data_IF_803009060604
#
_entry.id   IF_803009060604
#
_cell.length_a   1.000
_cell.length_b   1.000
_cell.length_c   1.000
_cell.angle_alpha   90.00
_cell.angle_beta   90.00
_cell.angle_gamma   90.00
#
_symmetry.space_group_name_H-M   'P 1'
#
loop_
_entity.id
_entity.type
_entity.pdbx_description
1 polymer ?
#
# COMPACT_ATOMS: atom_id res chain seq x y z
N UNK A 1 -35.01 63.10 -35.77
CA UNK A 1 -35.81 62.15 -36.12
C UNK A 1 -35.13 61.08 -35.77
N UNK A 2 -35.00 60.71 -34.68
CA UNK A 2 -33.86 59.24 -34.09
C UNK A 2 -34.64 58.66 -33.19
N UNK A 3 -34.67 57.29 -34.06
CA UNK A 3 -35.61 55.76 -34.29
C UNK A 3 -34.79 55.20 -32.59
N UNK A 4 -35.34 54.88 -31.39
CA UNK A 4 -34.87 54.07 -30.55
C UNK A 4 -35.15 52.18 -30.81
N UNK A 5 -34.39 51.78 -31.36
CA UNK A 5 -33.95 50.14 -31.34
C UNK A 5 -34.03 49.74 -29.84
N UNK A 6 -35.00 48.85 -29.17
CA UNK A 6 -34.97 48.04 -27.94
C UNK A 6 -34.62 47.28 -28.52
N UNK A 7 -33.64 46.39 -27.76
CA UNK A 7 -33.05 45.17 -27.78
C UNK A 7 -33.36 44.24 -26.71
N UNK A 8 -34.14 43.23 -27.09
CA UNK A 8 -34.60 42.23 -26.44
C UNK A 8 -33.59 41.29 -26.09
N UNK A 9 -32.91 41.40 -24.92
CA UNK A 9 -32.59 40.08 -24.19
C UNK A 9 -33.24 39.35 -23.69
N UNK A 10 -32.67 38.30 -24.69
CA UNK A 10 -33.90 36.92 -24.14
C UNK A 10 -32.69 36.38 -23.24
N UNK A 11 -33.36 35.86 -22.30
CA UNK A 11 -33.33 35.09 -20.99
C UNK A 11 -33.29 33.83 -21.45
N UNK A 12 -32.42 32.79 -22.01
CA UNK A 12 -32.26 31.48 -21.71
C UNK A 12 -30.76 31.18 -22.03
N UNK A 13 -30.02 31.61 -21.31
CA UNK A 13 -28.74 30.51 -21.10
C UNK A 13 -28.54 29.33 -19.71
N UNK A 14 -29.33 28.39 -19.97
CA UNK A 14 -29.28 27.44 -18.82
C UNK A 14 -27.70 26.58 -19.53
N UNK A 15 -26.95 27.10 -18.11
CA UNK A 15 -25.54 27.03 -17.93
C UNK A 15 -25.85 25.33 -17.72
N UNK A 16 -25.61 24.19 -18.82
CA UNK A 16 -25.60 23.26 -18.90
C UNK A 16 -24.28 22.91 -18.16
N UNK A 17 -24.25 22.09 -16.83
CA UNK A 17 -23.28 21.49 -16.10
C UNK A 17 -22.62 20.64 -16.71
N UNK A 18 -21.60 20.19 -16.81
CA UNK A 18 -20.73 18.92 -17.56
C UNK A 18 -21.13 17.63 -16.38
N UNK A 19 -22.04 16.94 -16.99
CA UNK A 19 -22.40 15.54 -16.03
C UNK A 19 -20.83 14.99 -16.60
N UNK A 20 -20.53 14.12 -15.56
CA UNK A 20 -18.86 13.72 -15.50
C UNK A 20 -19.32 12.61 -16.20
N UNK A 21 -18.83 12.85 -17.06
CA UNK A 21 -18.68 11.00 -18.23
C UNK A 21 -17.36 10.75 -18.00
N UNK A 22 -17.50 9.87 -17.02
CA UNK A 22 -16.31 9.01 -16.80
C UNK A 22 -16.05 8.54 -18.39
N UNK A 23 -14.84 9.05 -18.87
CA UNK A 23 -14.35 8.53 -20.46
C UNK A 23 -13.63 7.27 -19.57
N UNK A 24 -13.43 6.05 -19.59
CA UNK A 24 -13.24 4.72 -19.53
C UNK A 24 -12.17 4.90 -20.77
N UNK A 25 -11.18 5.43 -20.82
CA UNK A 25 -9.68 5.21 -21.41
C UNK A 25 -8.93 3.64 -20.90
N UNK A 26 -8.87 2.91 -21.51
CA UNK A 26 -8.98 1.52 -21.81
C UNK A 26 -7.27 1.60 -21.68
N UNK A 27 -6.79 1.56 -20.10
CA UNK A 27 -5.95 1.36 -19.73
C UNK A 27 -5.40 -0.57 -19.94
N UNK A 28 -4.88 -0.52 -20.99
CA UNK A 28 -4.66 -2.20 -20.39
C UNK A 28 -4.83 -2.61 -18.98
N UNK A 29 -5.68 -3.61 -18.71
CA UNK A 29 -6.05 -4.11 -17.89
C UNK A 29 -5.11 -5.27 -17.12
N UNK A 30 -4.18 -4.76 -16.74
CA UNK A 30 -2.96 -6.10 -16.17
C UNK A 30 -3.68 -6.14 -14.91
N UNK A 31 -4.78 -7.15 -14.92
CA UNK A 31 -5.46 -7.30 -13.79
C UNK A 31 -4.15 -8.67 -12.60
N UNK A 32 -4.59 -8.96 -11.88
CA UNK A 32 -3.73 -10.13 -11.66
C UNK A 32 -2.81 -11.17 -12.26
N UNK A 33 -1.52 -10.88 -12.09
CA UNK A 33 -0.57 -11.73 -13.06
C UNK A 33 -0.12 -13.14 -12.12
N UNK A 34 -0.72 -14.07 -13.04
CA UNK A 34 0.09 -15.47 -12.23
C UNK A 34 1.24 -15.74 -11.93
N UNK A 35 1.81 -16.18 -11.16
CA UNK A 35 3.31 -16.36 -11.23
C UNK A 35 3.58 -17.77 -10.63
N UNK A 36 4.41 -18.36 -10.63
CA UNK A 36 4.94 -20.05 -10.23
C UNK A 36 3.89 -20.24 -9.28
N UNK A 37 4.04 -19.14 -8.08
CA UNK A 37 3.38 -19.53 -7.04
C UNK A 37 2.50 -18.06 -6.27
N UNK A 38 1.69 -17.51 -6.06
CA UNK A 38 0.82 -16.44 -6.18
C UNK A 38 0.31 -15.61 -6.68
N UNK A 39 -0.19 -14.39 -7.00
CA UNK A 39 -0.71 -13.64 -7.17
C UNK A 39 0.19 -12.44 -7.47
N UNK A 40 0.75 -11.33 -8.96
CA UNK A 40 1.39 -10.34 -8.52
C UNK A 40 -0.10 -9.10 -8.83
N UNK A 41 0.08 -8.03 -7.87
CA UNK A 41 -1.12 -6.83 -8.65
C UNK A 41 -0.40 -6.29 -9.41
N UNK A 42 -0.95 -6.43 -11.22
CA UNK A 42 -0.37 -6.30 -12.03
C UNK A 42 -0.78 -4.34 -12.26
N UNK A 43 -0.89 -3.98 -11.41
CA UNK A 43 -1.19 -2.42 -11.69
C UNK A 43 -0.12 -1.61 -11.04
N UNK A 44 0.67 -2.67 -10.10
CA UNK A 44 1.35 -2.23 -8.84
C UNK A 44 2.88 -1.98 -9.57
N UNK A 45 3.65 -0.99 -10.56
CA UNK A 45 4.63 -1.33 -11.10
C UNK A 45 5.20 -0.01 -10.45
N UNK A 46 6.54 -0.16 -10.99
CA UNK A 46 7.68 1.20 -10.66
C UNK A 46 6.53 2.41 -12.06
N UNK A 47 6.05 1.97 -12.78
CA UNK A 47 5.36 3.21 -13.14
C UNK A 47 4.48 3.83 -12.47
N UNK A 48 3.65 3.32 -11.79
CA UNK A 48 2.39 3.90 -10.67
C UNK A 48 3.44 4.14 -9.73
N UNK A 49 4.35 3.78 -9.41
CA UNK A 49 5.21 4.61 -8.07
C UNK A 49 5.25 5.23 -8.22
N UNK A 50 4.75 6.63 -6.72
CA UNK A 50 5.04 8.15 -6.95
C UNK A 50 6.47 7.85 -6.22
N UNK A 51 7.87 8.26 -6.58
CA UNK A 51 8.92 8.83 -5.77
C UNK A 51 9.16 9.98 -5.29
N UNK A 52 9.51 10.16 -3.99
CA UNK A 52 9.60 11.67 -3.52
C UNK A 52 10.87 11.32 -1.81
N UNK A 53 10.98 11.89 -2.07
CA UNK A 53 12.14 12.04 -0.39
C UNK A 53 11.90 10.56 0.22
N UNK A 54 10.97 10.25 0.68
CA UNK A 54 10.44 9.81 1.96
C UNK A 54 10.75 8.14 1.10
N UNK A 55 10.71 7.93 -0.18
CA UNK A 55 10.99 6.48 -0.54
C UNK A 55 11.52 6.06 -1.49
N UNK A 56 12.57 7.37 -2.05
CA UNK A 56 13.14 6.99 -3.27
C UNK A 56 14.63 5.87 -3.22
N UNK A 57 15.19 6.07 -2.31
CA UNK A 57 16.18 5.00 -2.11
C UNK A 57 15.76 3.56 -2.01
N UNK A 58 14.23 3.19 -1.15
CA UNK A 58 13.69 2.15 -1.55
C UNK A 58 12.97 1.46 -2.86
N UNK A 59 12.77 2.64 -3.45
CA UNK A 59 12.53 2.93 -5.09
C UNK A 59 13.59 1.96 -5.71
N UNK A 60 14.67 3.08 -5.58
CA UNK A 60 15.57 2.56 -6.41
C UNK A 60 16.67 1.32 -6.19
N UNK A 61 16.49 0.51 -4.76
CA UNK A 61 17.16 -0.63 -4.26
C UNK A 61 16.18 -1.55 -4.80
N UNK A 62 14.78 -1.15 -5.12
CA UNK A 62 13.72 -2.30 -5.80
C UNK A 62 14.08 -2.54 -7.22
N UNK A 63 14.24 -1.37 -7.88
CA UNK A 63 14.75 -1.35 -9.32
C UNK A 63 15.39 -1.75 -9.72
N UNK A 64 16.75 -1.52 -9.08
CA UNK A 64 18.17 -2.46 -9.06
C UNK A 64 17.76 -4.20 -9.12
N UNK A 65 17.08 -4.84 -8.17
CA UNK A 65 16.75 -6.08 -7.52
C UNK A 65 16.16 -6.45 -8.99
N UNK A 66 15.26 -5.98 -9.90
CA UNK A 66 13.97 -5.93 -10.50
C UNK A 66 14.76 -6.21 -11.93
N UNK A 67 15.83 -5.81 -12.25
CA UNK A 67 16.63 -5.35 -13.36
C UNK A 67 17.48 -6.37 -13.45
N UNK A 68 18.02 -6.99 -12.02
CA UNK A 68 19.21 -7.93 -11.75
C UNK A 68 19.27 -8.56 -10.77
N UNK A 69 18.06 -9.89 -10.81
CA UNK A 69 17.74 -10.30 -9.27
C UNK A 69 18.82 -11.22 -9.04
N UNK A 70 19.24 -11.51 -7.80
CA UNK A 70 20.32 -12.32 -7.48
C UNK A 70 21.98 -11.90 -7.29
N UNK A 71 21.95 -10.33 -7.99
CA UNK A 71 22.91 -9.67 -8.03
C UNK A 71 23.53 -8.63 -7.31
N UNK A 72 21.67 -8.20 -7.15
CA UNK A 72 22.49 -6.45 -6.25
C UNK A 72 22.18 -6.86 -4.83
N UNK A 73 21.47 -6.47 -4.11
CA UNK A 73 21.12 -6.19 -3.18
C UNK A 73 20.16 -7.83 -2.82
N UNK A 74 20.96 -8.69 -1.96
CA UNK A 74 20.03 -9.80 -1.76
C UNK A 74 20.77 -10.44 -0.01
N UNK A 75 19.32 -10.86 0.94
CA UNK A 75 18.27 -10.01 0.47
C UNK A 75 17.60 -8.64 0.60
N UNK A 76 17.14 -7.91 0.09
CA UNK A 76 16.09 -6.75 -0.05
C UNK A 76 15.38 -6.75 0.97
N UNK A 77 15.25 -6.02 1.95
CA UNK A 77 14.42 -5.88 2.89
C UNK A 77 13.87 -4.43 2.96
N UNK A 78 12.94 -4.65 3.53
CA UNK A 78 11.99 -3.01 2.93
C UNK A 78 11.04 -2.86 4.06
N UNK A 79 11.64 -2.10 4.98
CA UNK A 79 10.36 -1.94 5.99
C UNK A 79 9.83 -0.76 6.20
N UNK A 80 9.31 -0.44 7.24
CA UNK A 80 8.40 1.12 7.29
C UNK A 80 6.97 0.98 7.64
N UNK A 81 6.24 1.62 8.26
CA UNK A 81 4.99 1.64 8.72
C UNK A 81 4.03 1.22 7.70
N UNK A 82 2.56 0.46 8.07
CA UNK A 82 1.85 -0.24 7.59
C UNK A 82 1.07 0.97 6.63
N UNK A 83 0.71 0.57 5.10
CA UNK A 83 0.32 1.50 4.07
C UNK A 83 1.08 2.86 3.72
N UNK A 84 2.68 2.64 3.81
CA UNK A 84 3.13 3.75 3.27
C UNK A 84 3.72 2.74 1.49
N UNK A 85 3.33 1.90 1.11
CA UNK A 85 3.74 1.12 -0.14
C UNK A 85 4.49 0.37 -0.27
N UNK A 86 5.34 -0.71 0.53
CA UNK A 86 6.04 -1.38 0.43
C UNK A 86 5.45 -2.63 -0.09
N UNK A 87 4.30 -3.15 -0.02
CA UNK A 87 3.87 -4.14 -0.99
C UNK A 87 3.54 -3.53 -2.21
N UNK A 88 3.59 -2.25 -2.51
CA UNK A 88 3.66 -2.15 -4.44
C UNK A 88 5.01 -2.23 -4.68
N UNK A 89 6.12 -1.61 -3.50
CA UNK A 89 7.73 -1.76 -4.05
C UNK A 89 7.50 -3.60 -4.72
N UNK A 90 6.56 -4.45 -3.60
CA UNK A 90 6.90 -5.73 -3.99
C UNK A 90 6.87 -6.07 -4.83
N UNK A 91 5.19 -6.02 -5.45
CA UNK A 91 4.55 -6.15 -6.87
C UNK A 91 5.33 -5.36 -7.99
N UNK A 92 6.34 -4.44 -7.42
CA UNK A 92 6.71 -4.09 -8.83
C UNK A 92 7.84 -4.66 -9.28
N UNK A 93 8.73 -4.65 -8.49
CA UNK A 93 9.99 -5.98 -8.82
C UNK A 93 9.56 -6.82 -9.27
N UNK A 94 8.24 -7.26 -8.65
CA UNK A 94 8.03 -8.77 -9.59
C UNK A 94 7.40 -8.78 -10.65
N UNK A 95 6.37 -7.80 -10.92
CA UNK A 95 5.86 -7.42 -12.25
C UNK A 95 6.87 -7.00 -13.52
N UNK A 96 8.23 -6.58 -13.17
CA UNK A 96 9.44 -5.77 -13.78
C UNK A 96 10.09 -7.30 -13.83
N UNK A 97 10.40 -8.01 -13.39
CA UNK A 97 11.15 -9.56 -13.17
C UNK A 97 10.18 -10.05 -14.55
N UNK A 98 9.14 -10.31 -14.01
CA UNK A 98 8.04 -11.50 -15.18
C UNK A 98 8.13 -10.78 -16.77
N UNK A 99 7.91 -9.17 -16.69
CA UNK A 99 7.92 -8.76 -18.08
C UNK A 99 9.11 -9.15 -18.60
N UNK A 100 10.50 -8.75 -18.01
CA UNK A 100 12.12 -9.07 -18.60
C UNK A 100 11.83 -10.16 -18.80
N UNK A 101 11.62 -11.69 -18.21
CA UNK A 101 11.79 -13.01 -18.26
C UNK A 101 10.59 -13.71 -18.16
N UNK A 102 9.70 -14.37 -18.66
CA UNK A 102 8.56 -15.16 -18.18
C UNK A 102 9.31 -16.10 -17.81
N UNK A 103 10.24 -16.70 -17.79
CA UNK A 103 10.82 -17.89 -17.48
C UNK A 103 11.60 -18.31 -15.89
N UNK A 104 11.36 -16.86 -15.23
CA UNK A 104 11.85 -16.54 -13.65
C UNK A 104 10.71 -17.27 -12.85
N UNK A 105 11.00 -18.90 -12.48
CA UNK A 105 9.91 -18.76 -11.15
C UNK A 105 9.73 -17.93 -10.05
N UNK A 106 8.78 -16.94 -10.03
CA UNK A 106 8.71 -16.29 -9.19
C UNK A 106 7.41 -16.86 -8.04
N UNK A 107 8.11 -16.98 -6.59
CA UNK A 107 6.74 -17.33 -5.39
C UNK A 107 6.82 -15.96 -4.76
N UNK A 108 5.20 -15.88 -4.78
CA UNK A 108 5.27 -14.39 -3.96
C UNK A 108 3.78 -14.73 -2.47
N UNK A 109 4.16 -14.59 -1.19
CA UNK A 109 3.36 -15.32 -0.72
C UNK A 109 2.91 -13.62 0.41
N UNK A 110 2.28 -13.50 0.80
CA UNK A 110 2.28 -13.44 2.43
C UNK A 110 2.83 -13.67 3.62
N UNK A 111 3.42 -13.64 4.29
CA UNK A 111 3.85 -14.39 5.65
C UNK A 111 2.75 -15.73 6.62
N UNK A 112 2.10 -14.58 6.43
CA UNK A 112 0.04 -15.62 6.43
C UNK A 112 0.03 -16.63 5.91
N UNK A 113 0.39 -16.67 4.39
CA UNK A 113 0.38 -17.73 3.68
C UNK A 113 1.07 -18.89 3.60
N UNK A 114 2.65 -18.06 3.72
CA UNK A 114 3.37 -18.96 3.81
C UNK A 114 3.13 -20.23 5.09
N UNK A 115 2.66 -19.78 5.82
CA UNK A 115 2.21 -19.82 7.61
C UNK A 115 1.19 -21.16 7.05
N UNK A 116 0.28 -20.79 6.76
CA UNK A 116 -0.66 -21.45 5.88
C UNK A 116 -0.56 -22.76 5.43
N UNK A 117 0.51 -22.87 4.46
CA UNK A 117 1.23 -23.69 3.87
C UNK A 117 2.52 -24.40 4.35
N UNK A 118 3.01 -24.03 4.96
CA UNK A 118 3.69 -24.96 5.93
C UNK A 118 2.92 -25.84 7.05
N UNK A 119 1.80 -25.49 7.94
CA UNK A 119 0.92 -26.22 9.07
C UNK A 119 0.39 -27.25 7.89
N UNK A 120 0.24 -26.75 6.29
CA UNK A 120 -0.87 -27.91 5.77
C UNK A 120 0.05 -29.29 5.43
N UNK A 121 1.44 -28.19 5.06
CA UNK A 121 2.59 -29.64 4.46
C UNK A 121 2.87 -30.54 5.77
N UNK A 122 2.84 -29.86 6.97
CA UNK A 122 3.05 -30.95 8.35
C UNK A 122 2.22 -31.80 8.28
N UNK A 123 0.94 -31.10 8.18
CA UNK A 123 -0.37 -32.38 8.56
C UNK A 123 -0.25 -33.24 7.72
N UNK A 124 -0.32 -32.93 6.44
CA UNK A 124 -0.53 -33.63 5.27
C UNK A 124 1.07 -34.64 4.67
N UNK A 125 1.69 -34.64 5.87
CA UNK A 125 3.24 -35.70 5.82
C UNK A 125 4.25 -35.36 4.07
N UNK A 126 3.32 -34.15 3.46
CA UNK A 126 4.18 -33.45 2.53
C UNK A 126 5.12 -32.25 2.76
N UNK A 127 5.82 -32.61 3.73
CA UNK A 127 7.26 -31.57 3.78
C UNK A 127 8.12 -31.09 3.38
N UNK A 128 8.63 -32.61 2.59
CA UNK A 128 9.51 -32.84 1.70
C UNK A 128 9.20 -31.72 0.09
N UNK A 129 7.83 -32.09 -0.03
CA UNK A 129 7.69 -31.88 -1.14
C UNK A 129 7.70 -30.55 -1.60
N UNK A 130 7.08 -30.12 -0.16
CA UNK A 130 6.86 -28.21 -0.20
C UNK A 130 8.61 -27.27 -0.25
N UNK A 131 9.29 -27.84 0.70
CA UNK A 131 10.91 -27.61 0.63
C UNK A 131 11.84 -27.78 -0.75
N UNK A 132 11.48 -29.23 -1.39
CA UNK A 132 11.66 -29.13 -2.76
C UNK A 132 11.27 -28.02 -3.92
N UNK A 133 10.18 -27.91 -3.56
CA UNK A 133 8.96 -26.80 -4.45
C UNK A 133 9.86 -25.14 -3.96
N UNK A 134 10.16 -25.22 -3.41
CA UNK A 134 10.84 -23.93 -2.64
C UNK A 134 12.17 -23.79 -2.74
N UNK A 135 12.88 -24.86 -3.00
CA UNK A 135 14.25 -24.60 -3.25
C UNK A 135 14.67 -24.88 -4.12
N UNK A 136 14.08 -25.68 -5.11
CA UNK A 136 14.94 -25.94 -6.77
C UNK A 136 13.44 -24.95 -7.74
N UNK A 137 12.43 -25.26 -7.23
CA UNK A 137 11.79 -24.87 -8.34
C UNK A 137 11.48 -22.67 -7.93
N UNK A 138 12.27 -22.42 -7.34
CA UNK A 138 12.12 -20.71 -6.88
C UNK A 138 13.32 -20.38 -7.10
N UNK A 139 13.33 -19.11 -8.28
CA UNK A 139 14.72 -17.91 -8.55
C UNK A 139 14.32 -17.06 -7.76
N UNK A 140 13.00 -16.21 -7.43
CA UNK A 140 12.60 -15.18 -6.78
C UNK A 140 11.46 -15.33 -5.38
N UNK A 141 11.78 -15.50 -4.35
CA UNK A 141 10.97 -15.92 -3.39
C UNK A 141 11.02 -14.13 -2.85
N UNK A 142 9.23 -13.67 -2.57
CA UNK A 142 8.90 -12.38 -2.35
C UNK A 142 7.59 -13.05 -1.06
N UNK A 143 8.37 -12.06 0.23
CA UNK A 143 7.30 -12.55 1.28
C UNK A 143 6.76 -11.29 1.77
N UNK A 144 5.68 -10.70 2.01
CA UNK A 144 5.13 -9.80 1.97
C UNK A 144 4.86 -9.92 3.57
N UNK A 145 4.95 -8.77 4.46
CA UNK A 145 4.54 -8.34 6.03
C UNK A 145 5.02 -9.53 6.57
N UNK A 146 6.40 -10.30 6.67
CA UNK A 146 6.98 -11.21 7.53
C UNK A 146 7.25 -10.93 9.16
N UNK A 147 6.69 -9.91 9.75
CA UNK A 147 6.31 -9.86 11.17
C UNK A 147 5.60 -11.20 11.72
N UNK A 148 4.29 -11.76 10.49
CA UNK A 148 3.34 -12.25 10.78
C UNK A 148 3.58 -13.53 11.20
N UNK A 149 5.24 -14.28 10.89
CA UNK A 149 5.50 -15.34 11.57
C UNK A 149 6.29 -14.98 12.91
N UNK A 150 5.97 -13.75 13.47
CA UNK A 150 6.30 -14.41 15.18
C UNK A 150 5.55 -14.94 15.74
N UNK A 151 6.27 -15.78 16.70
CA UNK A 151 5.77 -16.98 17.38
C UNK A 151 5.56 -18.36 16.91
N UNK A 152 5.88 -18.14 15.45
CA UNK A 152 5.46 -19.26 14.73
C UNK A 152 6.52 -20.15 14.67
N UNK A 153 7.38 -20.86 15.48
CA UNK A 153 8.70 -21.72 15.46
C UNK A 153 9.06 -22.61 14.64
N UNK A 154 7.92 -23.22 14.07
CA UNK A 154 7.76 -24.54 13.16
C UNK A 154 8.10 -23.60 11.38
N UNK A 155 7.25 -22.50 11.48
CA UNK A 155 7.37 -21.66 10.13
C UNK A 155 8.98 -21.29 9.83
N UNK A 156 9.40 -20.48 10.92
CA UNK A 156 10.81 -19.53 11.15
C UNK A 156 11.68 -20.91 10.75
N UNK A 157 11.46 -22.08 11.13
CA UNK A 157 12.49 -22.79 10.74
C UNK A 157 12.03 -23.37 9.64
N UNK A 158 11.19 -23.58 9.29
CA UNK A 158 11.27 -23.68 7.41
C UNK A 158 11.54 -22.29 6.64
N UNK A 159 11.14 -21.27 7.00
CA UNK A 159 11.45 -20.07 6.25
C UNK A 159 13.40 -20.11 6.31
N UNK A 160 13.80 -20.47 7.35
CA UNK A 160 15.13 -20.46 7.96
C UNK A 160 16.04 -21.14 6.80
N UNK A 161 15.51 -22.90 6.74
CA UNK A 161 16.19 -23.71 5.94
C UNK A 161 15.89 -23.25 4.33
N UNK A 162 14.66 -22.45 3.92
CA UNK A 162 14.20 -21.96 2.52
C UNK A 162 15.16 -21.22 2.52
N UNK A 163 15.30 -20.11 3.14
CA UNK A 163 16.33 -18.76 2.94
C UNK A 163 17.76 -18.85 2.14
N UNK A 164 18.23 -20.21 3.73
CA UNK A 164 19.66 -20.37 3.30
C UNK A 164 20.03 -21.27 2.01
N UNK A 165 19.08 -22.83 1.76
CA UNK A 165 19.19 -22.60 0.74
C UNK A 165 19.10 -21.64 -1.02
N UNK A 166 18.33 -20.80 -0.75
CA UNK A 166 17.84 -19.82 -1.43
C UNK A 166 19.22 -18.78 -1.68
N UNK A 167 19.59 -18.60 -0.71
CA UNK A 167 20.53 -17.33 -0.55
C UNK A 167 21.84 -17.97 -1.04
N UNK A 168 22.22 -19.18 -0.66
CA UNK A 168 23.12 -20.08 -1.36
C UNK A 168 23.03 -20.20 -2.80
N UNK A 169 22.36 -20.58 -3.08
CA UNK A 169 21.68 -20.75 -4.77
C UNK A 169 22.21 -19.15 -5.57
N UNK A 170 22.14 -17.88 -4.79
CA UNK A 170 22.39 -16.45 -5.66
C UNK A 170 20.72 -16.54 -5.81
N UNK A 171 19.77 -17.04 -5.58
CA UNK A 171 18.29 -16.77 -6.35
C UNK A 171 17.95 -15.74 -5.23
N UNK A 172 17.30 -14.79 -5.57
CA UNK A 172 16.43 -13.47 -5.20
C UNK A 172 16.25 -13.69 -3.80
N UNK A 173 16.14 -13.07 -3.03
CA UNK A 173 14.62 -12.85 -1.40
C UNK A 173 14.67 -11.32 -1.48
N UNK A 174 13.36 -11.54 -1.20
CA UNK A 174 12.89 -9.97 -1.16
C UNK A 174 11.61 -10.31 0.41
N UNK A 175 11.74 -9.24 1.16
CA UNK A 175 10.96 -9.46 1.97
C UNK A 175 10.63 -8.15 2.40
N UNK A 176 9.47 -8.05 3.09
CA UNK A 176 9.12 -6.44 3.41
C UNK A 176 8.91 -6.64 5.17
N UNK A 177 8.37 -5.43 5.58
CA UNK A 177 8.11 -5.84 7.10
C UNK A 177 7.55 -4.51 7.83
N UNK A 178 6.91 -4.31 8.86
CA UNK A 178 6.50 -3.10 9.43
C UNK A 178 7.29 -2.48 10.19
N UNK A 179 8.38 -3.34 10.77
CA UNK A 179 9.65 -2.77 11.41
C UNK A 179 11.04 -3.28 10.82
N UNK A 180 12.20 -2.62 11.30
CA UNK A 180 13.70 -3.14 10.74
C UNK A 180 14.18 -4.38 11.33
N UNK A 181 14.74 -5.23 10.88
CA UNK A 181 15.29 -6.59 11.21
C UNK A 181 15.35 -6.62 12.90
N UNK A 182 16.24 -5.74 13.66
CA UNK A 182 16.19 -5.92 14.85
C UNK A 182 15.12 -5.18 16.04
N UNK A 183 14.36 -5.01 15.35
CA UNK A 183 13.02 -4.70 16.32
C UNK A 183 12.20 -5.85 16.29
N UNK A 184 12.41 -6.75 15.34
CA UNK A 184 11.08 -8.07 14.86
C UNK A 184 11.01 -8.91 16.24
N UNK A 185 10.10 -8.66 17.35
CA UNK A 185 10.36 -9.39 18.33
C UNK A 185 9.53 -10.73 17.77
N UNK A 186 9.82 -11.85 18.13
CA UNK A 186 9.42 -13.36 18.67
C UNK A 186 9.62 -13.66 17.24
N UNK A 187 10.81 -12.75 16.27
CA UNK A 187 11.48 -13.83 15.42
C UNK A 187 12.99 -14.12 16.25
N UNK A 188 13.16 -15.34 15.36
CA UNK A 188 14.53 -16.14 15.86
C UNK A 188 15.70 -15.24 15.26
N UNK A 189 16.91 -15.33 16.47
CA UNK A 189 17.64 -14.11 16.05
C UNK A 189 19.04 -14.49 15.14
N UNK A 190 18.74 -15.69 14.90
CA UNK A 190 19.33 -16.55 13.75
C UNK A 190 18.90 -15.78 11.97
N UNK A 191 17.43 -15.84 12.30
CA UNK A 191 16.83 -15.22 11.10
C UNK A 191 17.15 -13.43 10.81
N UNK A 192 16.71 -12.96 11.84
CA UNK A 192 17.04 -11.33 12.48
C UNK A 192 18.25 -11.51 11.83
N UNK A 193 19.43 -11.90 11.83
CA UNK A 193 20.75 -11.71 11.18
C UNK A 193 20.58 -12.11 9.64
N UNK A 194 20.05 -12.89 9.10
CA UNK A 194 19.77 -12.96 8.12
C UNK A 194 19.41 -11.83 6.88
N UNK A 195 18.18 -11.30 7.83
CA UNK A 195 17.70 -10.00 7.15
C UNK A 195 18.85 -9.20 7.06
N UNK A 196 19.35 -9.04 8.25
CA UNK A 196 20.58 -7.74 7.75
C UNK A 196 21.73 -8.22 7.31
N UNK A 197 22.27 -9.29 6.50
CA UNK A 197 23.46 -9.30 5.21
C UNK A 197 23.18 -8.96 4.37
N UNK A 198 21.91 -8.39 3.68
CA UNK A 198 21.38 -8.18 2.69
C UNK A 198 21.65 -6.31 2.55
N UNK A 199 20.36 -5.86 2.13
CA UNK A 199 20.04 -4.55 1.81
C UNK A 199 18.81 -4.05 2.55
N UNK A 200 19.19 -3.42 3.75
CA UNK A 200 17.34 -2.75 4.83
C UNK A 200 17.32 -1.25 4.45
N UNK A 201 16.03 -1.25 3.79
CA UNK A 201 16.05 -0.12 3.39
C UNK A 201 14.20 0.21 4.23
N UNK A 202 14.27 1.71 4.62
CA UNK A 202 13.17 2.07 5.03
C UNK A 202 12.18 3.33 4.12
N UNK A 203 10.83 2.72 4.47
CA UNK A 203 10.14 3.72 3.52
C UNK A 203 9.06 4.63 4.46
N UNK A 204 9.86 5.97 4.79
CA UNK A 204 9.10 6.82 5.56
C UNK A 204 7.72 7.14 5.17
N UNK A 205 6.90 7.85 5.82
CA UNK A 205 5.34 8.56 5.74
C UNK A 205 6.22 9.82 4.56
N UNK A 206 5.38 9.93 3.70
CA UNK A 206 5.34 10.82 3.01
C UNK A 206 4.78 12.67 3.54
N UNK A 207 5.31 13.55 2.58
CA UNK A 207 5.47 15.04 3.19
C UNK A 207 4.27 15.08 2.03
N UNK A 208 3.33 16.55 2.61
CA UNK A 208 2.21 16.89 1.92
C UNK A 208 2.57 17.21 0.51
N UNK A 209 3.63 17.30 0.22
CA UNK A 209 3.72 17.58 -1.68
C UNK A 209 3.72 16.50 -1.84
N UNK A 210 4.56 15.02 -1.73
CA UNK A 210 4.84 13.83 -2.32
C UNK A 210 2.84 13.25 -2.06
N UNK A 211 2.52 13.53 -1.17
CA UNK A 211 0.85 12.74 -0.87
C UNK A 211 0.33 13.90 -1.95
N UNK A 212 0.38 15.04 -2.20
CA UNK A 212 -0.23 15.86 -3.51
C UNK A 212 0.12 14.75 -5.18
N UNK A 213 1.79 15.02 -4.88
CA UNK A 213 2.18 13.51 -6.37
C UNK A 213 1.39 12.82 -6.43
N UNK A 214 0.84 11.71 -5.20
CA UNK A 214 0.19 10.58 -4.95
C UNK A 214 -1.35 10.81 -5.81
N UNK A 215 -1.55 11.92 -5.43
CA UNK A 215 -3.10 12.01 -5.32
C UNK A 215 -3.49 12.53 -6.61
N UNK A 216 -2.35 13.02 -7.36
CA UNK A 216 -2.50 13.54 -8.79
C UNK A 216 -2.49 12.30 -9.27
N UNK A 217 -1.57 11.83 -9.80
CA UNK A 217 -1.33 10.02 -10.14
C UNK A 217 -2.29 9.45 -10.09
N UNK A 218 -3.21 9.27 -9.08
CA UNK A 218 -4.55 8.98 -8.62
C UNK A 218 -5.80 9.16 -9.37
N UNK A 219 -5.80 10.32 -9.78
CA UNK A 219 -6.61 11.11 -10.20
C UNK A 219 -6.48 10.60 -12.03
N UNK A 220 -5.58 11.42 -12.06
CA UNK A 220 -5.34 10.98 -13.79
C UNK A 220 -5.72 9.60 -14.10
N UNK A 221 -5.07 8.36 -13.21
CA UNK A 221 -5.68 6.88 -13.72
C UNK A 221 -6.94 7.02 -13.46
N UNK A 222 -7.91 7.41 -13.07
CA UNK A 222 -9.32 7.49 -12.76
C UNK A 222 -9.85 8.55 -13.98
N UNK A 223 -8.89 9.35 -14.41
CA UNK A 223 -9.68 10.31 -15.82
C UNK A 223 -10.22 11.60 -15.06
N UNK A 224 -9.95 12.09 -13.99
CA UNK A 224 -10.32 12.50 -12.70
C UNK A 224 -9.69 13.96 -13.05
N UNK A 225 -9.97 14.89 -13.68
CA UNK A 225 -9.27 17.08 -13.54
C UNK A 225 -9.41 16.99 -11.85
N UNK A 226 -8.90 17.43 -10.87
CA UNK A 226 -9.09 17.79 -9.64
C UNK A 226 -8.48 19.45 -9.51
N UNK A 227 -8.40 20.57 -9.19
CA UNK A 227 -7.60 21.60 -9.06
C UNK A 227 -6.47 20.93 -7.88
N UNK A 228 -4.97 21.19 -7.89
CA UNK A 228 -4.17 21.53 -7.22
C UNK A 228 -4.76 21.71 -5.77
N UNK A 229 -5.19 22.84 -5.83
CA UNK A 229 -5.70 23.43 -4.23
C UNK A 229 -6.39 22.46 -3.38
N UNK A 230 -6.93 21.67 -4.25
CA UNK A 230 -8.29 20.65 -3.49
C UNK A 230 -7.44 19.78 -3.12
N UNK A 231 -6.73 18.68 -4.58
CA UNK A 231 -5.83 17.89 -3.84
C UNK A 231 -4.91 17.77 -2.71
N UNK A 232 -4.30 19.53 -2.62
CA UNK A 232 -3.62 19.80 -1.51
C UNK A 232 -4.44 19.47 -0.20
N UNK A 233 -5.75 20.27 -0.32
CA UNK A 233 -6.64 20.22 1.23
C UNK A 233 -6.78 18.81 1.79
N UNK A 234 -6.92 17.73 0.43
CA UNK A 234 -7.24 16.34 0.76
C UNK A 234 -5.80 16.00 1.19
N UNK A 235 -4.77 16.08 1.43
CA UNK A 235 -3.34 15.49 1.22
C UNK A 235 -3.44 16.67 2.69
N UNK A 236 -3.59 17.08 3.23
CA UNK A 236 -3.57 18.43 4.43
C UNK A 236 -4.77 17.37 5.60
N UNK A 237 -5.55 17.13 5.24
CA UNK A 237 -6.77 16.12 6.20
C UNK A 237 -6.80 14.78 5.97
N UNK A 238 -6.01 14.32 5.06
CA UNK A 238 -5.73 12.77 5.25
C UNK A 238 -4.63 12.32 6.38
N UNK A 239 -4.53 11.21 7.15
CA UNK A 239 -3.97 10.56 7.93
C UNK A 239 -2.28 10.65 7.15
N UNK A 240 -1.30 10.36 8.05
CA UNK A 240 0.28 9.67 7.66
C UNK A 240 0.90 8.92 6.54
N UNK A 241 -0.27 7.63 6.43
CA UNK A 241 -0.25 6.90 5.36
C UNK A 241 -0.78 6.81 4.20
N UNK A 242 -0.31 6.42 3.24
CA UNK A 242 -0.72 6.35 1.90
C UNK A 242 -2.13 5.61 1.58
N UNK A 243 -2.65 4.33 2.54
CA UNK A 243 -3.85 3.81 2.41
C UNK A 243 -4.57 4.85 3.39
N UNK A 244 -4.34 5.81 4.08
CA UNK A 244 -5.11 6.38 5.19
C UNK A 244 -5.58 7.77 3.63
N UNK A 245 -4.55 8.32 2.46
CA UNK A 245 -5.15 9.15 1.92
C UNK A 245 -5.42 8.53 0.53
N UNK A 246 -5.40 7.59 0.69
CA UNK A 246 -6.49 6.92 -0.78
C UNK A 246 -7.53 6.60 -0.30
N UNK A 247 -8.16 5.94 1.00
CA UNK A 247 -8.98 5.75 1.46
C UNK A 247 -10.40 7.36 1.78
N UNK A 248 -9.32 8.42 2.40
CA UNK A 248 -9.95 9.93 2.16
C UNK A 248 -10.33 10.25 0.94
N UNK A 249 -9.21 10.34 -0.14
CA UNK A 249 -9.83 10.71 -1.44
C UNK A 249 -10.51 9.78 -2.41
N UNK A 250 -10.83 8.55 -1.78
CA UNK A 250 -12.01 7.27 -2.86
C UNK A 250 -13.21 7.79 -1.99
N UNK A 251 -12.95 8.22 -0.76
CA UNK A 251 -14.62 8.65 -0.30
C UNK A 251 -15.02 10.42 -0.85
N UNK A 252 -13.95 11.21 -0.72
CA UNK A 252 -14.59 12.14 -1.23
C UNK A 252 -15.09 12.36 -3.03
N UNK A 253 -14.49 11.53 -3.90
CA UNK A 253 -14.88 11.05 -4.58
C UNK A 253 -16.03 10.38 -5.31
N UNK A 254 -16.41 9.51 -4.33
CA UNK A 254 -17.38 8.44 -4.23
C UNK A 254 -18.76 9.67 -3.91
N UNK A 255 -18.57 10.09 -2.82
CA UNK A 255 -19.26 11.27 -2.62
C UNK A 255 -19.33 12.50 -3.33
N UNK A 256 -18.71 13.06 -4.20
CA UNK A 256 -19.10 14.12 -5.14
C UNK A 256 -19.52 13.11 -6.51
N UNK A 257 -19.24 11.81 -7.27
CA UNK A 257 -20.17 10.70 -7.77
C UNK A 257 -21.87 10.64 -7.44
N UNK A 258 -21.70 10.34 -6.13
CA UNK A 258 -23.28 9.95 -5.93
C UNK A 258 -24.30 11.15 -6.06
N UNK A 259 -23.35 12.50 -5.81
CA UNK A 259 -24.41 13.28 -5.26
C UNK A 259 -24.42 14.48 -6.70
N UNK A 260 -23.83 14.24 -7.45
CA UNK A 260 -23.43 15.05 -8.91
C UNK A 260 -22.73 16.40 -8.68
N UNK A 261 -22.36 16.41 -7.57
CA UNK A 261 -21.54 17.55 -7.29
C UNK A 261 -20.34 17.23 -8.02
N UNK A 262 -19.28 18.80 -8.27
CA UNK A 262 -18.38 18.89 -8.34
C UNK A 262 -17.05 18.82 -7.40
N UNK A 263 -15.86 18.05 -7.58
CA UNK A 263 -14.67 18.10 -6.63
C UNK A 263 -14.05 19.03 -6.10
N UNK A 264 -14.64 20.34 -4.87
CA UNK A 264 -14.25 21.11 -4.41
C UNK A 264 -13.80 21.24 -2.80
N UNK A 265 -13.24 22.44 -2.72
CA UNK A 265 -12.74 22.29 -1.07
C UNK A 265 -14.11 22.20 -0.01
N UNK A 266 -15.16 22.63 -0.66
CA UNK A 266 -16.27 22.77 1.00
C UNK A 266 -16.56 20.88 0.74
N UNK A 267 -16.77 20.34 -0.44
CA UNK A 267 -16.73 19.09 -0.55
C UNK A 267 -15.94 18.33 0.73
N UNK A 268 -14.80 18.46 0.53
CA UNK A 268 -13.49 18.05 1.06
C UNK A 268 -13.76 18.60 2.42
N UNK A 269 -14.06 19.24 2.99
CA UNK A 269 -14.45 19.88 4.29
C UNK A 269 -15.35 19.19 5.02
N UNK A 270 -16.50 18.79 3.74
CA UNK A 270 -17.60 18.52 4.66
C UNK A 270 -17.61 16.90 5.03
N UNK A 271 -16.74 16.32 3.77
CA UNK A 271 -16.50 14.69 4.13
C UNK A 271 -15.23 14.81 5.36
N UNK A 272 -14.19 15.59 6.01
CA UNK A 272 -13.31 15.37 6.58
C UNK A 272 -13.88 15.63 8.10
N UNK A 273 -14.93 16.49 8.05
CA UNK A 273 -15.25 16.82 9.52
C UNK A 273 -16.65 16.02 10.04
N UNK A 274 -16.94 15.14 8.80
CA UNK A 274 -17.58 13.52 9.14
C UNK A 274 -17.01 12.47 9.61
N UNK A 275 -15.67 12.43 8.83
CA UNK A 275 -15.23 11.41 9.18
C UNK A 275 -14.14 11.43 10.24
N UNK A 276 -13.92 12.62 11.19
CA UNK A 276 -13.36 13.22 12.13
C UNK A 276 -14.04 12.94 13.19
N UNK A 277 -15.59 13.50 13.30
CA UNK A 277 -16.56 13.42 13.74
C UNK A 277 -16.66 11.65 14.28
N UNK A 278 -16.71 10.93 13.52
CA UNK A 278 -16.97 9.72 13.82
C UNK A 278 -15.80 9.14 14.42
N UNK A 279 -14.29 9.33 14.85
CA UNK A 279 -13.41 8.99 15.32
C UNK A 279 -13.51 9.90 16.22
N UNK A 280 -13.96 10.89 16.90
CA UNK A 280 -13.84 11.51 17.56
C UNK A 280 -15.40 10.95 18.72
N UNK A 281 -16.08 10.44 18.52
CA UNK A 281 -17.16 9.97 19.29
C UNK A 281 -16.40 8.66 20.41
N UNK A 282 -15.41 7.86 20.06
CA UNK A 282 -14.70 6.81 20.37
C UNK A 282 -14.68 7.19 21.66
N UNK A 283 -13.28 8.29 21.13
CA UNK A 283 -12.73 9.20 22.54
C UNK A 283 -13.29 9.64 23.22
N UNK A 284 -14.24 10.14 22.63
CA UNK A 284 -15.37 11.09 24.12
C UNK A 284 -16.24 10.18 24.59
N UNK A 285 -16.30 8.88 24.07
CA UNK A 285 -17.37 8.47 24.76
C UNK A 285 -16.66 7.42 26.29
N UNK A 286 -15.43 7.22 25.63
CA UNK A 286 -14.35 6.14 27.01
C UNK A 286 -14.16 7.31 27.93
N UNK A 287 -13.54 8.86 27.65
CA UNK A 287 -13.32 9.66 28.72
C UNK A 287 -15.09 10.02 29.38
N UNK A 288 -16.42 10.07 28.76
CA UNK A 288 -17.21 10.62 29.58
C UNK A 288 -17.53 9.25 29.99
N UNK A 289 -17.67 7.98 29.98
CA UNK A 289 -17.90 7.10 30.35
C UNK A 289 -16.77 7.19 31.63
N UNK A 290 -15.48 7.13 31.54
CA UNK A 290 -14.86 7.31 32.83
C UNK A 290 -15.20 8.43 33.70
N UNK A 291 -15.45 9.64 33.36
CA UNK A 291 -15.58 10.80 34.46
C UNK A 291 -17.45 10.35 35.26
N UNK A 292 -18.33 9.74 34.28
CA UNK A 292 -19.51 9.67 34.96
C UNK A 292 -19.59 8.55 35.65
N UNK A 293 -18.82 7.55 35.78
CA UNK A 293 -18.14 6.39 36.52
C UNK A 293 -17.88 6.74 37.66
N UNK A 294 -16.44 7.61 38.07
CA UNK A 294 -16.04 8.15 38.68
C UNK A 294 -17.10 9.30 39.47
N UNK A 295 -17.27 9.90 39.08
CA UNK A 295 -18.48 10.39 39.76
C UNK A 295 -19.16 9.75 40.73
N UNK A 296 -19.98 8.55 39.76
CA UNK A 296 -21.02 7.82 40.45
C UNK A 296 -20.27 6.77 41.84
N UNK A 297 -19.11 6.58 42.00
CA UNK A 297 -18.56 5.95 42.91
C UNK A 297 -17.47 6.93 44.17
N UNK A 298 -17.60 8.65 43.49
CA UNK A 298 -17.21 9.52 44.24
C UNK A 298 -15.85 9.71 44.15
N UNK A 299 -15.19 8.95 43.06
CA UNK A 299 -13.90 8.72 43.22
C UNK A 299 -13.33 9.85 41.92
N UNK A 300 -11.75 9.94 41.55
CA UNK A 300 -11.60 10.49 40.56
C UNK A 300 -10.80 9.80 39.25
N UNK A 301 -10.87 10.03 37.94
CA UNK A 301 -10.75 9.31 36.49
C UNK A 301 -8.98 8.70 37.01
N UNK A 302 -8.38 9.36 38.01
CA UNK A 302 -6.99 8.81 38.21
C UNK A 302 -6.45 8.16 39.16
N UNK A 303 -7.36 8.03 40.12
CA UNK A 303 -7.89 6.59 41.49
C UNK A 303 -8.35 5.52 40.43
#
# INVERSE_FOLDING_TARGET
VLGSKKVLVSSQDLVTTPSLKIKKKASKNRGLTRVKEGTLNGRQTFGTFVKGASNTLAAIAAERVGENPGKSYNPLFIYGRTGLGKTHLLNAVGNTVYDNNKDYKIRSFSAEHFTNKVISSIRSGKTKELRDSLRFDCDILMVDDIQFISGKEGTQQEFFHTFNALYDANKQIIITSDKPPHQLAGIQERLVGRFEWGFAVEVLPPDVEHRVAILQTKARSLGLSIDEEVLFVIAEKSGGSIRELEGFFNNVVGQASMLGNPINKTLVLDVSSRLLSTKSVDHRTIELIQKETAAFYGTTVQD
#
